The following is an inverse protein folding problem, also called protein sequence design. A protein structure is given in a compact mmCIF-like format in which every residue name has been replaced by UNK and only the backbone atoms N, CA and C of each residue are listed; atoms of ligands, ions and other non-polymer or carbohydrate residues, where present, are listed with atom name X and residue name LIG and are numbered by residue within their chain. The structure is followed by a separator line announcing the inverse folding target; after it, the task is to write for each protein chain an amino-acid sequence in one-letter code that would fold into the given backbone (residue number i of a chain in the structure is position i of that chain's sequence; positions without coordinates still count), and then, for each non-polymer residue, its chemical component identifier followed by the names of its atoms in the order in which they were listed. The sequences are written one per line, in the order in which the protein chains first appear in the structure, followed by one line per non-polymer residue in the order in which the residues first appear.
data_IF_926946680568
#
_entry.id   IF_926946680568
#
_cell.length_a   1.000
_cell.length_b   1.000
_cell.length_c   1.000
_cell.angle_alpha   90.00
_cell.angle_beta   90.00
_cell.angle_gamma   90.00
#
_symmetry.space_group_name_H-M   'P 1'
#
loop_
_entity.id
_entity.type
_entity.pdbx_description
1 polymer ?
#
# COMPACT_ATOMS: atom_id res chain seq x y z
N UNK A 1 -19.31 -3.12 -4.20
CA UNK A 1 -18.64 -3.11 -5.85
C UNK A 1 -17.47 -4.19 -5.67
N UNK A 2 -17.50 -4.93 -6.33
CA UNK A 2 -16.33 -5.79 -6.83
C UNK A 2 -15.57 -5.65 -7.92
N UNK A 3 -14.16 -5.08 -7.93
CA UNK A 3 -13.78 -4.70 -9.20
C UNK A 3 -12.91 -5.94 -9.38
N UNK A 4 -12.49 -6.27 -10.71
CA UNK A 4 -11.92 -7.62 -10.90
C UNK A 4 -10.61 -7.18 -10.57
N UNK A 5 -9.82 -8.55 -10.40
CA UNK A 5 -8.38 -8.05 -9.56
C UNK A 5 -7.44 -8.07 -10.49
N UNK A 6 -7.85 -8.05 -11.84
CA UNK A 6 -6.72 -7.65 -13.32
C UNK A 6 -6.73 -5.85 -13.03
N UNK A 7 -7.98 -5.06 -12.63
CA UNK A 7 -7.90 -3.68 -12.24
C UNK A 7 -6.85 -3.72 -11.49
N UNK A 8 -7.14 -4.14 -10.13
CA UNK A 8 -6.56 -3.83 -8.75
C UNK A 8 -4.88 -3.90 -8.87
N UNK A 9 -4.51 -4.92 -9.72
CA UNK A 9 -3.07 -5.40 -9.47
C UNK A 9 -2.28 -4.28 -9.81
N UNK A 10 -2.51 -3.78 -10.50
CA UNK A 10 -0.99 -2.69 -11.00
C UNK A 10 -1.09 -1.58 -9.58
N UNK A 11 -2.30 -1.56 -8.66
CA UNK A 11 -2.45 -0.40 -8.09
C UNK A 11 -2.03 -0.83 -6.30
N UNK A 12 -1.93 -2.11 -6.44
CA UNK A 12 -1.13 -2.66 -5.08
C UNK A 12 -0.14 -2.30 -3.82
N UNK A 13 0.75 -2.02 -4.70
CA UNK A 13 1.88 -1.97 -4.36
C UNK A 13 1.84 -0.04 -3.90
N UNK A 14 1.18 0.78 -4.92
CA UNK A 14 0.74 2.19 -5.02
C UNK A 14 -0.45 2.16 -3.53
N UNK A 15 -1.26 2.02 -3.09
CA UNK A 15 -2.10 1.69 -2.54
C UNK A 15 -0.96 1.15 -1.03
N UNK A 16 -0.38 0.39 -0.84
CA UNK A 16 0.35 -0.11 0.45
C UNK A 16 1.32 1.01 0.99
N UNK A 17 2.01 1.67 -0.28
CA UNK A 17 3.12 3.08 -0.03
C UNK A 17 2.33 4.11 0.47
N UNK A 18 1.21 4.34 -0.23
CA UNK A 18 0.61 5.68 0.32
C UNK A 18 0.16 5.30 1.92
N UNK A 19 -0.74 4.05 2.50
CA UNK A 19 -1.15 3.91 3.53
C UNK A 19 -0.13 3.90 4.79
N UNK A 20 1.55 3.87 3.86
CA UNK A 20 2.53 4.17 4.85
C UNK A 20 3.09 5.69 4.87
N UNK A 21 2.15 6.66 4.32
CA UNK A 21 2.91 8.09 4.24
C UNK A 21 2.73 8.28 5.44
N UNK A 22 1.75 8.52 6.43
CA UNK A 22 1.43 8.95 7.55
C UNK A 22 2.22 8.87 8.99
N UNK A 23 3.28 7.52 8.61
CA UNK A 23 4.03 6.64 9.85
C UNK A 23 3.95 5.37 10.06
N UNK A 24 4.73 4.82 10.72
CA UNK A 24 4.62 3.52 11.16
C UNK A 24 3.30 2.47 11.21
N UNK A 25 2.97 1.70 10.54
CA UNK A 25 1.69 0.90 10.66
C UNK A 25 2.43 -0.49 10.53
N UNK A 26 1.41 -1.22 11.27
CA UNK A 26 1.46 -3.07 11.64
C UNK A 26 0.33 -3.24 10.59
N UNK A 27 1.07 -4.47 10.03
CA UNK A 27 0.11 -5.30 9.08
C UNK A 27 -1.15 -4.89 8.91
N UNK A 28 -2.14 -5.64 9.92
CA UNK A 28 -3.37 -5.58 10.34
C UNK A 28 -3.91 -3.93 10.51
N UNK A 29 -3.31 -3.00 11.13
CA UNK A 29 -4.11 -1.94 10.80
C UNK A 29 -3.79 -1.19 9.42
N UNK A 30 -2.83 -1.48 8.71
CA UNK A 30 -2.24 -1.25 7.28
C UNK A 30 -3.84 -1.81 6.51
N UNK A 31 -4.36 -3.26 6.86
CA UNK A 31 -5.04 -3.66 6.05
C UNK A 31 -6.41 -2.96 6.48
N UNK A 32 -6.64 -2.65 7.61
CA UNK A 32 -8.00 -2.42 8.26
C UNK A 32 -7.68 -0.87 7.49
N UNK A 33 -7.35 -0.32 7.93
CA UNK A 33 -7.39 1.46 7.69
C UNK A 33 -7.35 1.78 5.87
N UNK A 34 -7.03 0.62 4.88
CA UNK A 34 -7.12 0.56 3.71
C UNK A 34 -8.43 0.28 3.32
N UNK A 35 -9.18 -1.02 3.84
CA UNK A 35 -10.35 -1.37 3.73
C UNK A 35 -11.38 -0.58 3.77
N UNK A 36 -11.35 -0.29 5.03
CA UNK A 36 -12.16 1.27 5.65
C UNK A 36 -12.03 2.58 4.83
N UNK A 37 -11.01 2.50 4.34
CA UNK A 37 -11.01 4.00 3.30
C UNK A 37 -11.90 3.88 1.90
N UNK A 38 -11.50 3.02 1.56
CA UNK A 38 -11.77 2.18 0.13
C UNK A 38 -12.96 1.59 0.05
N UNK A 39 -13.79 1.49 1.07
CA UNK A 39 -15.32 0.08 1.39
C UNK A 39 -14.99 -0.75 0.83
N UNK A 40 -13.97 -1.08 1.14
CA UNK A 40 -13.75 -3.06 0.66
C UNK A 40 -12.90 -3.33 -0.50
N UNK A 41 -12.69 -1.82 -1.46
CA UNK A 41 -12.21 -2.61 -2.83
C UNK A 41 -10.99 -2.86 -2.43
N UNK A 42 -10.45 -2.39 -1.81
CA UNK A 42 -8.61 -2.61 -1.20
C UNK A 42 -9.07 -3.07 -0.20
N UNK A 43 -9.09 -5.18 0.14
CA UNK A 43 -9.03 -5.83 1.28
C UNK A 43 -7.57 -6.56 1.44
N UNK A 44 -6.62 -6.39 1.47
CA UNK A 44 -5.80 -6.85 1.65
C UNK A 44 -5.24 -8.18 2.33
N UNK A 45 -5.52 -9.19 2.39
CA UNK A 45 -5.47 -10.76 3.27
C UNK A 45 -4.10 -10.77 3.51
N UNK A 46 -3.76 -11.50 4.38
CA UNK A 46 -2.37 -11.63 4.76
C UNK A 46 -1.95 -12.52 3.71
N UNK A 47 -2.33 -13.45 3.09
CA UNK A 47 -1.71 -14.12 1.75
C UNK A 47 -1.16 -13.28 0.40
N UNK A 48 -1.95 -12.22 0.93
CA UNK A 48 -1.39 -10.67 -0.03
C UNK A 48 -0.29 -10.16 0.50
N UNK A 49 -0.43 -9.04 1.46
CA UNK A 49 -0.28 -8.43 2.11
C UNK A 49 1.38 -8.69 2.34
N UNK A 50 1.58 -9.91 3.28
CA UNK A 50 2.92 -10.31 3.81
C UNK A 50 4.05 -10.38 2.56
N UNK A 51 3.73 -11.00 1.50
CA UNK A 51 4.54 -11.68 0.59
C UNK A 51 4.62 -9.96 -0.15
N UNK A 52 3.78 -8.98 -0.21
CA UNK A 52 4.08 -7.68 -0.96
C UNK A 52 5.01 -6.63 -0.09
N UNK A 53 4.80 -6.96 0.90
CA UNK A 53 5.54 -6.02 2.31
C UNK A 53 7.37 -6.33 2.10
N UNK A 54 7.28 -7.56 1.92
CA UNK A 54 8.60 -8.26 2.26
C UNK A 54 9.07 -7.96 0.64
N UNK A 55 8.67 -7.53 -0.12
CA UNK A 55 8.91 -7.83 -1.64
C UNK A 55 9.04 -5.85 -1.38
N UNK A 56 8.83 -4.94 -1.00
CA UNK A 56 8.67 -3.35 -0.72
C UNK A 56 9.89 -3.13 0.24
N UNK A 57 10.13 -4.55 1.40
CA UNK A 57 11.32 -3.76 1.94
C UNK A 57 13.17 -4.61 1.16
N UNK A 58 12.96 -5.68 0.47
CA UNK A 58 13.95 -5.81 -0.55
C UNK A 58 13.81 -4.76 -1.69
N UNK A 59 13.03 -4.23 -2.00
CA UNK A 59 13.62 -3.31 -2.90
C UNK A 59 14.00 -1.83 -2.50
N UNK A 60 14.25 -1.96 -0.75
CA UNK A 60 13.97 -0.49 0.12
C UNK A 60 13.60 0.53 -0.04
N UNK A 61 12.17 0.16 -0.40
CA UNK A 61 11.22 1.12 -0.45
C UNK A 61 9.98 1.21 0.94
N UNK A 62 10.68 0.09 1.78
CA UNK A 62 10.00 0.41 2.94
C UNK A 62 10.69 -0.65 3.98
N UNK A 63 10.86 -0.16 5.39
CA UNK A 63 12.09 -0.93 6.30
C UNK A 63 10.60 -1.41 7.73
N UNK A 64 11.44 -2.07 8.28
CA UNK A 64 10.34 -2.88 9.47
C UNK A 64 11.18 -2.66 10.64
N UNK A 65 10.25 -2.71 11.64
CA UNK A 65 11.08 -3.19 13.09
C UNK A 65 10.12 -3.57 14.03
N UNK A 66 10.48 -4.31 14.91
CA UNK A 66 9.46 -4.78 15.93
C UNK A 66 9.22 -3.70 17.32
N UNK A 67 8.07 -3.41 17.54
CA UNK A 67 8.02 -2.49 18.74
C UNK A 67 6.70 -3.68 19.60
N UNK A 68 7.44 -3.38 21.27
CA UNK A 68 6.56 -3.87 22.03
C UNK A 68 5.41 -2.51 22.53
N UNK A 69 4.19 -3.26 22.02
CA UNK A 69 2.72 -2.54 22.69
C UNK A 69 1.87 -3.05 23.47
N UNK A 70 1.56 -2.73 24.21
CA UNK A 70 0.36 -3.02 25.06
C UNK A 70 0.73 -4.50 25.44
N UNK A 71 2.27 -5.03 26.04
CA UNK A 71 2.95 -6.36 26.09
C UNK A 71 3.10 -7.28 24.90
N UNK A 72 2.60 -7.11 23.79
CA UNK A 72 2.92 -7.70 22.46
C UNK A 72 3.70 -7.38 21.46
N UNK A 73 4.23 -8.07 20.96
CA UNK A 73 6.01 -7.61 19.74
C UNK A 73 4.74 -7.45 18.61
N UNK A 74 5.04 -6.26 17.86
CA UNK A 74 4.90 -6.71 16.40
C UNK A 74 5.46 -5.72 15.47
N UNK A 75 5.04 -6.24 14.55
CA UNK A 75 6.65 -5.59 13.15
C UNK A 75 5.61 -4.50 13.06
N UNK A 76 6.31 -3.52 12.68
CA UNK A 76 5.86 -2.04 11.53
C UNK A 76 6.35 -1.81 11.33
N UNK A 77 5.96 -1.23 9.53
CA UNK A 77 6.76 -0.65 8.61
C UNK A 77 6.63 0.28 8.17
N UNK A 78 7.26 1.50 7.53
CA UNK A 78 7.16 2.44 7.29
C UNK A 78 8.27 2.56 6.29
N UNK A 79 7.77 3.66 5.43
CA UNK A 79 8.46 4.57 4.17
C UNK A 79 9.65 4.71 4.85
N UNK A 80 10.75 4.06 3.69
CA UNK A 80 12.12 4.74 3.84
C UNK A 80 12.44 6.65 2.78
N UNK A 81 12.97 6.66 2.47
CA UNK A 81 13.34 8.11 1.72
C UNK A 81 13.66 7.28 0.41
N UNK A 82 14.00 6.74 0.09
CA UNK A 82 13.33 5.87 -1.22
C UNK A 82 12.04 5.69 -1.64
N UNK A 83 11.15 5.19 -0.60
CA UNK A 83 9.98 4.79 -0.86
C UNK A 83 9.01 6.05 -1.14
N UNK A 84 9.73 7.18 -0.11
CA UNK A 84 8.71 8.20 -0.49
C UNK A 84 8.62 9.23 -1.66
N UNK A 85 9.87 8.56 -2.23
CA UNK A 85 10.32 9.21 -3.50
C UNK A 85 9.05 8.36 -4.57
N UNK A 86 9.54 7.13 -4.53
CA UNK A 86 8.81 6.60 -5.12
C UNK A 86 7.43 6.96 -5.67
N UNK A 87 6.61 6.72 -4.32
CA UNK A 87 5.19 6.53 -3.35
C UNK A 87 4.78 7.94 -4.41
N UNK A 88 5.70 9.24 -4.34
CA UNK A 88 5.15 10.48 -5.18
C UNK A 88 5.07 10.49 -6.95
N UNK A 89 6.50 9.38 -7.42
CA UNK A 89 6.40 9.45 -8.92
C UNK A 89 5.07 8.25 -9.23
N UNK A 90 5.32 7.57 -8.37
CA UNK A 90 3.37 6.42 -8.74
C UNK A 90 2.82 6.81 -8.77
N UNK A 91 2.01 8.00 -8.50
CA UNK A 91 1.15 8.58 -7.60
C UNK A 91 0.81 9.79 -8.45
N UNK A 92 1.96 10.50 -9.32
CA UNK A 92 2.05 10.97 -10.41
C UNK A 92 1.66 10.33 -11.79
N UNK A 93 1.98 8.89 -11.92
CA UNK A 93 2.38 7.94 -12.93
C UNK A 93 0.69 7.47 -13.18
N UNK A 94 0.27 7.62 -12.10
CA UNK A 94 -1.11 6.89 -11.74
C UNK A 94 -2.01 7.66 -12.51
N UNK A 95 -1.84 9.11 -11.78
CA UNK A 95 -2.92 9.78 -12.27
C UNK A 95 -2.83 10.36 -13.64
N UNK A 96 -1.77 10.33 -14.12
CA UNK A 96 -1.43 10.64 -15.58
C UNK A 96 -2.20 9.48 -16.64
N UNK A 97 -1.69 8.29 -16.14
CA UNK A 97 -2.61 7.10 -16.90
C UNK A 97 -4.14 6.86 -16.40
N UNK A 98 -5.16 7.25 -15.30
CA UNK A 98 -6.07 7.36 -14.91
C UNK A 98 -6.64 8.38 -16.00
N UNK A 99 -6.20 9.25 -16.16
CA UNK A 99 -6.60 10.64 -16.66
C UNK A 99 -7.15 10.23 -18.48
N UNK A 100 -5.91 9.50 -19.05
CA UNK A 100 -5.51 9.62 -20.26
C UNK A 100 -6.89 8.15 -20.41
N UNK A 101 -6.90 6.84 -19.80
CA UNK A 101 -8.20 6.35 -19.85
C UNK A 101 -9.69 6.91 -19.91
N UNK A 102 -9.63 7.68 -18.76
CA UNK A 102 -11.09 8.51 -19.07
C UNK A 102 -11.57 9.47 -20.54
N UNK A 103 -10.39 9.56 -20.63
CA UNK A 103 -10.37 10.94 -21.86
C UNK A 103 -10.88 9.62 -23.04
N UNK A 104 -10.16 8.14 -22.90
CA UNK A 104 -10.81 7.00 -24.21
C UNK A 104 -11.83 6.44 -23.89
N UNK A 105 -12.27 6.24 -22.71
CA UNK A 105 -13.52 5.71 -22.36
C UNK A 105 -14.69 6.73 -22.35
N UNK A 106 -14.87 7.99 -22.44
CA UNK A 106 -15.46 9.19 -22.51
C UNK A 106 -15.78 9.57 -23.70
#
# INVERSE_FOLDING_TARGET
MQIADQLRKGTTRLAVLHALESGPVYAYGLRRATRDKTAGIFDFNEGVLYPLLHSLEQDRLVSSSLRKVGGRKRRYYRLTARGRETLVRCRREWRALNKALDTILD
#
